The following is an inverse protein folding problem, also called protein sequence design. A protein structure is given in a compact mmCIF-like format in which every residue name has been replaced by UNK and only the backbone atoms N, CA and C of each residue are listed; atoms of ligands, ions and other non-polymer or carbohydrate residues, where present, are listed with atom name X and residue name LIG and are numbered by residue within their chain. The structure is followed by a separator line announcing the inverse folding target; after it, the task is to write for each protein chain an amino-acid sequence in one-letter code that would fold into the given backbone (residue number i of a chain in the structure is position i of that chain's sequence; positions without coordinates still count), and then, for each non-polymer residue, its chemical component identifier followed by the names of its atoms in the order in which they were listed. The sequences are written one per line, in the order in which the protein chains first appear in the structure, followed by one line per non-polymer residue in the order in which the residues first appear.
data_IF_381828110583
#
_entry.id   IF_381828110583
#
_cell.length_a   1.000
_cell.length_b   1.000
_cell.length_c   1.000
_cell.angle_alpha   90.00
_cell.angle_beta   90.00
_cell.angle_gamma   90.00
#
_symmetry.space_group_name_H-M   'P 1'
#
loop_
_entity.id
_entity.type
_entity.pdbx_description
1 polymer ?
#
# COMPACT_ATOMS: atom_id res chain seq x y z
N UNK A 1 -41.07 -3.29 72.17
CA UNK A 1 -41.32 -2.31 70.95
C UNK A 1 -39.57 -1.33 71.39
N UNK A 2 -38.72 -1.06 70.39
CA UNK A 2 -38.72 -1.39 68.84
C UNK A 2 -37.42 -2.02 68.48
N UNK A 3 -37.53 -2.79 67.74
CA UNK A 3 -36.38 -3.17 66.75
C UNK A 3 -35.25 -2.09 66.49
N UNK A 4 -33.73 -2.02 66.71
CA UNK A 4 -32.99 -1.40 66.38
C UNK A 4 -32.08 -2.04 65.16
N UNK A 5 -32.39 -1.98 64.26
CA UNK A 5 -31.65 -1.62 62.78
C UNK A 5 -29.73 -1.58 62.78
N UNK A 6 -29.32 -2.88 62.19
CA UNK A 6 -28.13 -2.83 61.24
C UNK A 6 -28.32 -4.12 60.27
N UNK A 7 -29.08 -3.91 59.02
CA UNK A 7 -28.57 -5.34 57.89
C UNK A 7 -28.16 -3.46 56.84
N UNK A 8 -26.70 -3.48 57.09
CA UNK A 8 -25.92 -2.71 56.06
C UNK A 8 -26.05 -4.01 54.88
N UNK A 9 -27.03 -3.43 53.65
CA UNK A 9 -26.69 -4.36 52.45
C UNK A 9 -25.51 -3.63 51.58
N UNK A 10 -24.02 -4.88 51.72
CA UNK A 10 -23.64 -4.60 51.18
C UNK A 10 -23.74 -4.72 49.43
N UNK A 11 -24.69 -3.60 49.23
CA UNK A 11 -24.75 -3.55 47.55
C UNK A 11 -23.08 -3.21 46.83
N UNK A 12 -22.46 -4.01 46.66
CA UNK A 12 -20.98 -4.44 45.71
C UNK A 12 -22.23 -3.98 44.54
N UNK A 13 -22.16 -2.96 44.06
CA UNK A 13 -22.21 -2.76 42.61
C UNK A 13 -21.02 -3.16 41.79
N UNK A 14 -21.41 -4.94 41.22
CA UNK A 14 -20.56 -4.99 40.01
C UNK A 14 -21.37 -4.64 38.74
N UNK A 15 -20.95 -3.00 38.55
CA UNK A 15 -20.50 -2.42 37.17
C UNK A 15 -19.56 -3.73 36.40
N UNK A 16 -19.88 -4.62 35.79
CA UNK A 16 -19.39 -5.25 34.85
C UNK A 16 -19.49 -4.18 33.80
N UNK A 17 -17.65 -3.41 33.68
CA UNK A 17 -17.40 -2.77 32.86
C UNK A 17 -17.46 -3.68 31.40
N UNK A 18 -18.57 -3.87 30.56
CA UNK A 18 -18.16 -4.16 29.11
C UNK A 18 -17.34 -3.54 28.69
N UNK A 19 -15.84 -4.02 29.06
CA UNK A 19 -14.46 -3.65 27.86
C UNK A 19 -15.01 -4.42 26.71
N UNK A 20 -15.51 -3.48 26.00
CA UNK A 20 -15.52 -3.97 24.24
C UNK A 20 -13.77 -3.94 24.12
N UNK A 21 -13.67 -5.28 23.40
CA UNK A 21 -12.43 -5.01 22.57
C UNK A 21 -12.32 -4.36 21.81
N UNK A 22 -10.74 -3.38 21.86
CA UNK A 22 -10.01 -2.60 21.06
C UNK A 22 -10.01 -2.79 19.84
N UNK A 23 -11.29 -2.34 19.13
CA UNK A 23 -11.47 -1.96 17.41
C UNK A 23 -10.08 -1.81 17.01
N UNK A 24 -9.23 -3.23 16.14
CA UNK A 24 -8.61 -2.80 15.89
C UNK A 24 -8.16 -2.19 15.03
N UNK A 25 -7.25 -0.75 14.90
CA UNK A 25 -7.27 0.14 13.64
C UNK A 25 -6.68 -0.33 12.75
N UNK A 26 -7.62 -0.46 11.45
CA UNK A 26 -6.82 -1.05 10.19
C UNK A 26 -5.49 -0.36 9.84
N UNK A 27 -4.33 -0.90 10.03
CA UNK A 27 -3.07 -1.08 9.61
C UNK A 27 -3.17 -0.39 8.26
N UNK A 28 -2.15 0.78 8.14
CA UNK A 28 -2.19 0.63 6.45
C UNK A 28 -1.62 0.37 5.49
N UNK A 29 -2.23 -0.04 4.20
CA UNK A 29 -2.16 -0.21 3.07
C UNK A 29 -1.33 0.42 2.08
N UNK A 30 -0.07 -0.31 1.40
CA UNK A 30 0.49 -0.10 0.55
C UNK A 30 0.28 -0.92 -0.86
N UNK A 31 0.36 -0.47 -1.84
CA UNK A 31 0.45 -1.04 -3.11
C UNK A 31 1.70 -1.30 -3.79
N UNK A 32 3.07 -1.68 -4.26
CA UNK A 32 4.53 -1.67 -4.62
C UNK A 32 3.71 -2.32 -6.06
N UNK A 33 4.49 -1.95 -6.92
CA UNK A 33 4.81 -2.64 -8.16
C UNK A 33 5.78 -2.40 -8.81
N UNK A 34 6.39 -2.64 -9.68
CA UNK A 34 7.13 -2.21 -10.86
C UNK A 34 6.75 -1.55 -11.66
N UNK A 35 7.13 -0.68 -12.90
CA UNK A 35 6.91 -0.17 -13.71
C UNK A 35 6.82 -1.00 -14.70
N UNK A 36 5.89 -0.56 -15.99
CA UNK A 36 5.37 -1.83 -16.82
C UNK A 36 6.25 -2.31 -18.43
N UNK A 37 5.81 -2.71 -18.61
CA UNK A 37 6.70 -2.93 -20.00
C UNK A 37 7.20 -2.37 -20.72
N UNK A 38 8.43 -2.53 -21.13
CA UNK A 38 9.41 -1.55 -21.86
C UNK A 38 10.37 -2.19 -22.83
N UNK A 39 10.64 -2.05 -23.73
CA UNK A 39 11.78 -2.22 -25.02
C UNK A 39 13.32 -2.35 -23.64
N UNK A 40 13.65 -3.40 -24.12
CA UNK A 40 14.82 -4.15 -23.54
C UNK A 40 15.93 -3.09 -23.69
N UNK A 41 16.78 -3.11 -23.11
CA UNK A 41 18.06 -2.40 -23.23
C UNK A 41 18.49 -1.30 -23.42
N UNK A 42 17.06 -0.18 -23.41
CA UNK A 42 17.06 1.01 -23.28
C UNK A 42 17.37 1.53 -21.57
N UNK A 43 17.76 2.61 -21.38
CA UNK A 43 18.35 3.65 -20.07
C UNK A 43 17.09 4.22 -19.44
N UNK A 44 16.32 4.78 -20.20
CA UNK A 44 14.47 5.16 -19.90
C UNK A 44 14.10 5.16 -21.10
N UNK A 45 13.35 4.14 -21.49
CA UNK A 45 12.68 4.35 -22.04
C UNK A 45 11.41 4.62 -22.03
N UNK A 46 10.35 5.12 -23.37
CA UNK A 46 8.73 4.61 -22.43
C UNK A 46 8.22 3.27 -22.68
N UNK A 47 7.15 3.17 -22.33
CA UNK A 47 6.25 2.12 -22.23
C UNK A 47 6.02 1.80 -23.51
N UNK A 48 5.94 0.46 -23.78
CA UNK A 48 5.88 0.07 -25.29
C UNK A 48 3.99 0.05 -25.13
N UNK A 49 3.92 -0.28 -26.75
CA UNK A 49 2.28 -0.13 -26.59
C UNK A 49 1.65 -1.32 -25.67
N UNK A 50 2.36 -2.51 -25.37
CA UNK A 50 1.83 -3.34 -24.48
C UNK A 50 1.90 -2.86 -23.01
N UNK A 51 3.10 -2.16 -22.82
CA UNK A 51 3.09 -1.21 -21.25
C UNK A 51 1.99 -0.11 -21.14
N UNK A 52 1.70 0.64 -22.56
CA UNK A 52 0.54 1.15 -22.45
C UNK A 52 -1.01 0.61 -21.85
N UNK A 53 -0.90 -0.56 -22.86
CA UNK A 53 -2.63 -1.26 -22.39
C UNK A 53 -2.92 -1.87 -21.57
N UNK A 54 -1.49 -1.76 -20.65
CA UNK A 54 -1.63 -2.27 -18.83
C UNK A 54 -1.66 -1.27 -18.22
N UNK A 55 -1.02 -0.40 -18.67
CA UNK A 55 -1.34 1.06 -17.61
C UNK A 55 -2.82 1.60 -17.82
N UNK A 56 -3.47 1.39 -18.69
CA UNK A 56 -4.91 1.22 -18.44
C UNK A 56 -5.95 0.35 -18.13
N UNK A 57 -5.13 -1.09 -18.32
CA UNK A 57 -5.49 -1.75 -17.10
C UNK A 57 -5.33 -1.85 -16.01
N UNK A 58 -4.40 -1.03 -15.36
CA UNK A 58 -4.15 -0.43 -14.03
C UNK A 58 -4.84 0.48 -13.36
N UNK A 59 -5.53 1.47 -14.62
CA UNK A 59 -6.93 2.78 -14.21
C UNK A 59 -8.17 1.58 -13.45
N UNK A 60 -7.78 0.65 -14.20
CA UNK A 60 -9.30 -0.04 -13.66
C UNK A 60 -8.88 -1.19 -12.72
N UNK A 61 -8.25 -1.40 -12.52
CA UNK A 61 -7.67 -2.20 -11.52
C UNK A 61 -8.34 -2.08 -9.77
N UNK A 62 -8.95 -2.67 -9.41
CA UNK A 62 -9.52 -3.14 -8.40
C UNK A 62 -8.91 -3.89 -6.85
N UNK A 63 -8.53 -3.74 -6.10
CA UNK A 63 -8.00 -4.84 -4.90
C UNK A 63 -8.17 -4.24 -3.99
N UNK A 64 -9.29 -3.88 -3.08
CA UNK A 64 -9.60 -3.17 -2.05
C UNK A 64 -9.98 -1.90 -2.69
N UNK A 65 -9.25 -0.59 -1.39
CA UNK A 65 -9.59 0.74 -1.63
C UNK A 65 -8.69 1.34 -2.78
N UNK A 66 -9.05 2.25 -3.42
CA UNK A 66 -8.26 3.33 -4.29
C UNK A 66 -7.39 3.93 -3.62
N UNK A 67 -6.04 3.89 -4.36
CA UNK A 67 -4.61 4.90 -3.18
C UNK A 67 -5.28 6.26 -3.31
N UNK A 68 -5.01 6.83 -2.09
CA UNK A 68 -5.06 8.27 -2.01
C UNK A 68 -3.93 9.32 -2.44
N UNK A 69 -2.59 8.33 -2.57
CA UNK A 69 -1.20 8.97 -3.03
C UNK A 69 -0.44 7.78 -3.65
N UNK A 70 -0.39 8.39 -5.10
CA UNK A 70 0.95 7.73 -5.73
C UNK A 70 1.98 8.29 -6.12
N UNK A 71 3.24 7.66 -5.31
CA UNK A 71 4.82 7.81 -5.58
C UNK A 71 5.49 6.83 -7.02
N UNK A 72 6.43 8.15 -7.59
CA UNK A 72 6.73 7.61 -8.90
C UNK A 72 7.92 7.50 -8.73
N UNK A 73 8.79 6.45 -9.30
CA UNK A 73 10.29 6.94 -9.52
C UNK A 73 9.97 7.89 -10.56
N UNK A 74 11.37 8.89 -10.80
CA UNK A 74 11.34 9.99 -11.98
C UNK A 74 11.48 9.51 -13.28
N UNK A 75 11.36 7.91 -13.26
CA UNK A 75 11.82 7.23 -14.79
C UNK A 75 10.49 7.79 -15.83
N UNK A 76 10.79 7.91 -16.95
CA UNK A 76 9.32 7.79 -17.47
C UNK A 76 8.71 6.99 -17.91
N UNK A 77 9.15 5.88 -17.75
CA UNK A 77 8.19 4.26 -17.73
C UNK A 77 7.25 3.90 -16.73
N UNK A 78 7.63 4.70 -14.77
CA UNK A 78 7.14 4.48 -13.86
C UNK A 78 6.21 5.55 -14.23
N UNK A 79 6.65 6.99 -14.30
CA UNK A 79 5.52 8.05 -15.06
C UNK A 79 4.79 7.65 -15.61
N UNK A 80 4.70 7.33 -16.78
CA UNK A 80 3.79 6.23 -17.93
C UNK A 80 2.68 5.29 -17.03
N UNK A 81 3.40 4.49 -16.33
CA UNK A 81 2.46 3.28 -15.63
C UNK A 81 1.64 4.00 -15.04
N UNK A 82 1.95 5.06 -14.07
CA UNK A 82 0.47 5.39 -12.64
C UNK A 82 0.07 6.37 -13.74
N UNK A 83 0.36 6.85 -14.79
CA UNK A 83 -0.36 8.46 -15.80
C UNK A 83 -1.67 7.78 -15.59
N UNK A 84 -2.75 6.80 -16.19
CA UNK A 84 -4.33 6.58 -16.61
C UNK A 84 -4.88 6.35 -14.99
N UNK A 85 -4.16 5.52 -13.93
CA UNK A 85 -4.46 5.55 -12.63
C UNK A 85 -4.72 7.13 -11.99
N UNK A 86 -3.85 7.91 -12.01
CA UNK A 86 -3.50 9.45 -11.18
C UNK A 86 -4.65 9.98 -12.58
N UNK A 87 -4.87 10.61 -13.32
CA UNK A 87 -5.78 11.19 -14.12
C UNK A 87 -7.06 10.23 -13.90
N UNK A 88 -7.51 9.31 -13.62
CA UNK A 88 -9.05 8.53 -13.47
C UNK A 88 -9.01 8.85 -11.98
N UNK A 89 -8.20 9.00 -10.76
CA UNK A 89 -8.74 9.60 -9.36
C UNK A 89 -8.04 10.59 -8.78
N UNK A 90 -7.87 11.58 -10.31
CA UNK A 90 -7.90 13.09 -10.16
C UNK A 90 -6.37 13.57 -9.15
N UNK A 91 -5.37 12.58 -8.73
CA UNK A 91 -4.33 12.91 -8.19
C UNK A 91 -3.26 13.39 -8.93
N UNK A 92 -2.22 13.77 -8.41
CA UNK A 92 -0.87 14.11 -9.31
C UNK A 92 0.46 13.17 -8.14
N UNK A 93 1.13 12.48 -9.30
CA UNK A 93 2.20 11.79 -8.69
C UNK A 93 3.30 12.49 -7.94
N UNK A 94 3.77 11.86 -6.77
CA UNK A 94 4.64 12.68 -6.22
C UNK A 94 6.29 11.52 -6.71
N UNK A 95 7.18 12.30 -6.96
CA UNK A 95 8.04 11.89 -7.76
C UNK A 95 9.56 11.25 -6.36
N UNK A 96 10.08 10.22 -6.33
CA UNK A 96 10.97 9.96 -5.60
C UNK A 96 12.22 9.31 -5.90
N UNK A 97 13.13 10.02 -5.68
CA UNK A 97 14.80 9.21 -5.69
C UNK A 97 14.77 8.12 -5.89
N UNK A 98 14.92 7.25 -6.95
CA UNK A 98 15.37 5.60 -6.16
C UNK A 98 16.46 5.24 -6.18
N UNK A 99 17.30 6.17 -5.80
CA UNK A 99 18.26 5.69 -4.99
C UNK A 99 18.87 5.97 -3.47
N UNK A 100 17.08 6.81 -2.57
CA UNK A 100 16.94 7.01 -1.92
C UNK A 100 15.80 6.60 -0.81
N UNK A 101 15.94 5.07 -1.16
CA UNK A 101 14.32 4.46 -0.28
C UNK A 101 14.16 4.80 1.05
N UNK A 102 15.14 5.09 1.89
CA UNK A 102 14.63 5.94 3.46
C UNK A 102 13.58 7.13 3.11
N UNK A 103 14.70 7.72 2.42
CA UNK A 103 13.45 8.78 2.32
C UNK A 103 12.42 8.79 1.68
N UNK A 104 11.84 7.82 0.68
CA UNK A 104 10.74 7.24 0.22
C UNK A 104 9.70 6.96 1.17
N UNK A 105 10.70 5.78 2.25
CA UNK A 105 9.73 5.26 3.25
C UNK A 105 9.45 6.38 3.82
N UNK A 106 9.88 7.54 4.84
CA UNK A 106 9.98 8.73 5.37
C UNK A 106 8.70 9.52 5.01
N UNK A 107 8.15 9.85 3.60
CA UNK A 107 7.13 10.17 3.34
C UNK A 107 6.42 9.71 2.64
N UNK A 108 6.28 8.46 2.72
CA UNK A 108 5.16 7.81 2.79
C UNK A 108 4.63 7.27 4.03
N UNK A 109 5.42 7.51 5.11
CA UNK A 109 4.81 7.58 6.84
C UNK A 109 3.85 8.33 7.01
N UNK A 110 4.12 10.22 6.34
CA UNK A 110 3.39 11.16 6.43
C UNK A 110 2.39 11.65 5.49
N UNK A 111 2.12 10.56 4.65
CA UNK A 111 0.90 10.45 3.19
C UNK A 111 -0.19 10.08 4.09
N UNK A 112 -1.29 10.44 3.26
CA UNK A 112 -2.42 9.56 3.22
C UNK A 112 -2.68 8.19 2.71
N UNK A 113 -3.13 7.24 3.25
CA UNK A 113 -3.06 5.73 2.61
C UNK A 113 -4.70 5.65 1.47
N UNK A 114 -4.71 4.31 0.80
CA UNK A 114 -3.70 3.64 0.74
C UNK A 114 -2.78 4.54 -0.42
N UNK A 115 -1.58 4.08 -0.10
CA UNK A 115 -0.31 4.47 -1.37
C UNK A 115 -0.09 3.53 -2.37
N UNK A 116 -0.05 3.84 -3.62
CA UNK A 116 0.46 2.84 -4.84
C UNK A 116 2.08 3.72 -5.10
N UNK A 117 3.15 2.69 -5.06
CA UNK A 117 4.35 3.08 -4.99
C UNK A 117 5.38 2.53 -6.35
N UNK A 118 5.32 3.03 -7.61
CA UNK A 118 5.71 2.44 -8.64
C UNK A 118 7.41 2.56 -8.70
N UNK A 119 7.95 1.32 -8.96
CA UNK A 119 9.36 1.50 -8.50
C UNK A 119 9.81 0.19 -10.07
N UNK A 120 11.16 -0.52 -9.25
CA UNK A 120 11.93 -1.13 -10.54
C UNK A 120 12.06 -2.68 -9.83
N UNK A 121 12.39 -3.49 -10.80
CA UNK A 121 12.82 -5.07 -10.09
C UNK A 121 13.57 -5.22 -9.68
N UNK A 122 14.58 -4.37 -9.36
CA UNK A 122 15.79 -3.71 -8.18
C UNK A 122 15.49 -3.33 -6.99
N UNK A 123 14.04 -2.64 -6.97
CA UNK A 123 13.77 -1.45 -5.73
C UNK A 123 12.47 -1.93 -5.23
N UNK A 124 11.70 -2.80 -5.86
CA UNK A 124 10.21 -2.94 -5.16
C UNK A 124 10.67 -4.52 -4.35
N UNK A 125 11.74 -5.23 -4.56
CA UNK A 125 11.78 -6.15 -3.46
C UNK A 125 11.77 -5.34 -1.93
N UNK A 126 12.78 -4.58 -1.89
CA UNK A 126 13.36 -3.44 -0.85
C UNK A 126 12.62 -2.57 -0.34
N UNK A 127 11.82 -1.90 -1.07
CA UNK A 127 10.50 -1.23 -0.59
C UNK A 127 9.47 -2.27 0.18
N UNK A 128 8.72 -3.33 -0.56
CA UNK A 128 8.25 -4.31 -0.02
C UNK A 128 8.56 -4.74 1.33
N UNK A 129 9.83 -4.53 1.76
CA UNK A 129 10.42 -5.12 2.94
C UNK A 129 10.31 -4.11 3.83
N UNK A 130 11.07 -2.31 3.47
CA UNK A 130 10.98 -1.46 4.55
C UNK A 130 9.82 -0.76 5.00
N UNK A 131 8.66 -1.59 4.11
CA UNK A 131 7.13 -1.07 4.35
C UNK A 131 6.96 -2.12 5.60
N UNK A 132 7.45 -3.17 5.92
CA UNK A 132 7.63 -4.22 6.63
C UNK A 132 7.03 -5.45 6.26
N UNK A 133 6.60 -5.57 5.20
CA UNK A 133 6.44 -6.55 4.38
C UNK A 133 7.43 -8.01 3.96
N UNK A 134 7.27 -9.10 4.35
CA UNK A 134 7.82 -10.11 3.46
C UNK A 134 8.18 -9.86 2.06
N UNK A 135 9.82 -9.86 2.47
CA UNK A 135 10.65 -9.36 1.00
C UNK A 135 9.99 -10.64 -0.25
N UNK A 136 9.86 -9.85 -1.48
CA UNK A 136 9.77 -10.82 -2.51
C UNK A 136 11.05 -11.38 -3.29
N UNK A 137 10.96 -12.44 -3.46
CA UNK A 137 12.18 -12.95 -4.48
C UNK A 137 12.65 -11.82 -5.49
N UNK A 138 13.84 -11.92 -5.93
CA UNK A 138 14.32 -11.15 -7.39
C UNK A 138 13.39 -11.36 -8.30
N UNK A 139 13.32 -10.37 -9.05
CA UNK A 139 11.63 -9.85 -10.09
C UNK A 139 13.24 -9.93 -12.06
N UNK A 140 12.79 -10.58 -12.79
CA UNK A 140 13.13 -10.75 -14.16
C UNK A 140 12.74 -9.99 -14.62
N UNK A 141 12.92 -9.64 -16.32
CA UNK A 141 12.55 -8.92 -16.73
C UNK A 141 11.14 -8.68 -17.40
N UNK A 142 10.63 -10.28 -17.28
CA UNK A 142 9.86 -10.87 -17.75
C UNK A 142 8.05 -10.34 -16.92
N UNK A 143 8.54 -10.51 -15.45
CA UNK A 143 7.73 -10.01 -14.45
C UNK A 143 7.13 -8.60 -14.15
N UNK A 144 6.42 -8.23 -15.52
CA UNK A 144 5.54 -6.94 -15.53
C UNK A 144 4.21 -7.18 -14.83
N UNK A 145 3.59 -5.92 -14.28
CA UNK A 145 2.34 -6.05 -13.51
C UNK A 145 1.78 -6.80 -12.60
N UNK A 146 2.78 -7.28 -11.39
CA UNK A 146 2.63 -7.74 -10.37
C UNK A 146 2.28 -6.17 -9.30
N UNK A 147 1.46 -6.89 -8.47
CA UNK A 147 1.31 -5.63 -7.45
C UNK A 147 1.15 -6.52 -6.08
N UNK A 148 2.00 -6.10 -4.91
CA UNK A 148 2.47 -6.56 -3.74
C UNK A 148 1.29 -5.20 -2.84
N UNK A 149 0.59 -5.96 -2.07
CA UNK A 149 -0.24 -5.32 -1.12
C UNK A 149 0.08 -5.81 -0.26
N UNK A 150 1.29 -4.42 0.78
CA UNK A 150 1.67 -5.11 1.80
C UNK A 150 0.18 -4.18 2.84
N UNK A 151 -0.49 -5.02 3.93
CA UNK A 151 -1.89 -4.70 4.23
C UNK A 151 -2.03 -5.44 5.58
N UNK A 152 -2.59 -4.06 6.81
CA UNK A 152 -2.97 -4.40 7.75
C UNK A 152 -1.43 -4.00 8.98
N UNK A 153 -2.30 -3.98 10.07
CA UNK A 153 -0.90 -4.00 11.43
C UNK A 153 -0.02 -4.96 11.45
N UNK A 154 -0.20 -6.40 10.98
CA UNK A 154 0.62 -7.07 10.66
C UNK A 154 1.78 -7.27 9.93
N UNK A 155 1.21 -6.30 8.48
CA UNK A 155 2.15 -6.05 7.22
C UNK A 155 2.09 -7.20 6.56
N UNK A 156 0.94 -8.23 6.30
CA UNK A 156 0.20 -9.35 5.81
C UNK A 156 1.01 -8.48 4.22
N UNK A 157 1.93 -9.43 3.62
CA UNK A 157 2.41 -9.16 1.93
C UNK A 157 0.76 -10.45 1.41
N UNK A 158 0.34 -9.87 0.01
CA UNK A 158 -0.71 -10.59 -1.24
C UNK A 158 0.24 -9.91 -2.74
N UNK A 159 0.36 -11.15 -2.99
CA UNK A 159 1.18 -10.58 -4.42
C UNK A 159 -0.48 -10.82 -5.44
N UNK A 160 -1.05 -10.10 -6.47
CA UNK A 160 -1.84 -9.72 -7.62
C UNK A 160 -1.20 -9.82 -8.71
N UNK A 161 -1.55 -9.79 -9.91
CA UNK A 161 -1.09 -9.48 -11.11
C UNK A 161 -2.41 -8.20 -11.97
N UNK A 162 -2.26 -7.43 -12.66
CA UNK A 162 -3.08 -6.84 -13.02
C UNK A 162 -3.33 -7.23 -14.18
N UNK A 163 -5.22 -7.86 -14.02
CA UNK A 163 -5.75 -8.69 -15.11
C UNK A 163 -5.36 -8.19 -16.84
N UNK A 164 -4.82 -8.70 -17.53
CA UNK A 164 -4.43 -8.65 -18.59
C UNK A 164 -6.17 -9.48 -19.80
#
# INVERSE_FOLDING_TARGET
MPLLRLILPLMLLLVGACQLPPVAQPGPDFYVMRHLHTPAGASDPDLTAEGQRQAQLLANWSRGEPPAVIFVSDTKRARQTAAPLAARLGLEPIVYDLRNTPALIAEIQKSPNPALIVGHSNTVPDIVAALGGARPGPLTHEDFGDIWHVSGPQRTVTRSKIAG
#
